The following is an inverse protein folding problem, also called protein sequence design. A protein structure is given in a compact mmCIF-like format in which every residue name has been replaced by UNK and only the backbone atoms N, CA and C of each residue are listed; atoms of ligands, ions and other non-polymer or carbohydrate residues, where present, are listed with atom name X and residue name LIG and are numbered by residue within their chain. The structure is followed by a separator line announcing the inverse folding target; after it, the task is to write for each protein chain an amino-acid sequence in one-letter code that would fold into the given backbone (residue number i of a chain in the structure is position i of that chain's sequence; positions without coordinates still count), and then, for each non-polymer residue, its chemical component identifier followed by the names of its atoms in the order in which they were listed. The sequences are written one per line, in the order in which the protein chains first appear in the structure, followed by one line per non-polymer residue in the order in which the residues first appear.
data_IF_505144788024
#
_entry.id   IF_505144788024
#
_cell.length_a   1.000
_cell.length_b   1.000
_cell.length_c   1.000
_cell.angle_alpha   90.00
_cell.angle_beta   90.00
_cell.angle_gamma   90.00
#
_symmetry.space_group_name_H-M   'P 1'
#
loop_
_entity.id
_entity.type
_entity.pdbx_description
1 polymer ?
#
# COMPACT_ATOMS: atom_id res chain seq x y z
N UNK A 1 -51.79 -44.53 35.15
CA UNK A 1 -53.06 -44.90 34.39
C UNK A 1 -53.31 -44.24 33.46
N UNK A 2 -53.06 -45.34 32.41
CA UNK A 2 -54.58 -45.79 31.08
C UNK A 2 -55.59 -45.04 30.82
N UNK A 3 -55.84 -44.98 29.49
CA UNK A 3 -55.71 -45.68 28.01
C UNK A 3 -56.62 -45.18 27.21
N UNK A 4 -56.46 -44.55 26.31
CA UNK A 4 -57.49 -44.77 25.11
C UNK A 4 -58.28 -45.11 24.84
N UNK A 5 -59.13 -43.85 24.28
CA UNK A 5 -60.49 -45.10 23.08
C UNK A 5 -61.23 -43.37 22.54
N UNK A 6 -62.14 -43.21 21.11
CA UNK A 6 -61.76 -43.42 19.79
C UNK A 6 -62.85 -43.74 19.36
N UNK A 7 -62.57 -43.76 18.15
CA UNK A 7 -64.14 -44.20 17.06
C UNK A 7 -64.66 -42.79 16.13
N UNK A 8 -64.00 -42.99 14.70
CA UNK A 8 -64.47 -43.54 13.69
C UNK A 8 -65.83 -42.57 13.78
N UNK A 9 -66.30 -42.52 12.09
CA UNK A 9 -66.50 -43.09 11.00
C UNK A 9 -67.27 -41.84 10.06
N UNK A 10 -66.03 -41.74 8.93
CA UNK A 10 -66.60 -42.31 7.78
C UNK A 10 -67.68 -41.36 6.38
N UNK A 11 -67.43 -41.03 5.36
CA UNK A 11 -68.14 -41.10 4.26
C UNK A 11 -67.26 -40.41 2.91
N UNK A 12 -66.42 -40.81 2.41
CA UNK A 12 -66.87 -41.36 0.81
C UNK A 12 -67.31 -40.12 0.09
N UNK A 13 -66.51 -39.80 -1.03
CA UNK A 13 -66.62 -40.11 -2.71
C UNK A 13 -67.72 -39.51 -3.22
N UNK A 14 -67.13 -38.47 -3.89
CA UNK A 14 -67.63 -38.77 -5.88
C UNK A 14 -67.87 -37.01 -6.31
N UNK A 15 -67.06 -37.45 -7.44
CA UNK A 15 -66.66 -36.52 -8.73
C UNK A 15 -67.53 -35.68 -8.93
N UNK A 16 -66.95 -34.31 -9.25
CA UNK A 16 -67.01 -34.20 -11.01
C UNK A 16 -66.52 -32.37 -11.06
N UNK A 17 -64.92 -31.97 -12.15
CA UNK A 17 -65.05 -31.29 -12.81
C UNK A 17 -65.13 -30.07 -12.79
N UNK A 18 -64.14 -28.94 -12.52
CA UNK A 18 -63.67 -28.37 -13.44
C UNK A 18 -63.76 -26.41 -13.41
N UNK A 19 -63.11 -26.15 -13.90
CA UNK A 19 -63.05 -24.32 -13.25
C UNK A 19 -61.73 -24.01 -12.32
N UNK A 20 -60.58 -23.67 -11.96
CA UNK A 20 -59.96 -22.93 -13.12
C UNK A 20 -59.65 -21.28 -12.57
N UNK A 21 -58.63 -20.89 -12.20
CA UNK A 21 -58.58 -19.31 -11.85
C UNK A 21 -58.07 -19.32 -10.48
N UNK A 22 -57.21 -19.35 -9.55
CA UNK A 22 -56.15 -18.78 -10.39
C UNK A 22 -55.26 -17.10 -9.46
N UNK A 23 -54.94 -17.21 -8.23
CA UNK A 23 -54.42 -16.46 -7.60
C UNK A 23 -53.23 -16.87 -6.63
N UNK A 24 -52.20 -16.63 -7.84
CA UNK A 24 -50.49 -16.69 -7.13
C UNK A 24 -50.32 -15.42 -6.29
N UNK A 25 -49.77 -16.00 -5.21
CA UNK A 25 -49.05 -14.58 -4.08
C UNK A 25 -47.57 -13.90 -5.13
N UNK A 26 -47.71 -12.58 -5.15
CA UNK A 26 -47.21 -11.89 -5.19
C UNK A 26 -45.49 -11.94 -4.18
N UNK A 27 -44.79 -12.37 -4.93
CA UNK A 27 -43.46 -12.40 -4.00
C UNK A 27 -42.53 -11.14 -4.81
N UNK A 28 -42.40 -10.31 -4.25
CA UNK A 28 -41.17 -9.40 -4.97
C UNK A 28 -39.89 -9.98 -4.81
N UNK A 29 -39.22 -9.79 -6.28
CA UNK A 29 -38.39 -10.56 -6.12
C UNK A 29 -37.74 -9.21 -6.95
N UNK A 30 -36.95 -8.34 -6.43
CA UNK A 30 -36.33 -7.14 -7.10
C UNK A 30 -34.82 -7.63 -7.16
N UNK A 31 -34.89 -7.77 -9.06
CA UNK A 31 -33.74 -7.97 -9.77
C UNK A 31 -33.29 -6.37 -9.72
N UNK A 32 -32.29 -7.38 -9.44
CA UNK A 32 -31.08 -6.12 -9.44
C UNK A 32 -30.80 -6.02 -10.43
N UNK A 33 -30.41 -5.16 -11.34
CA UNK A 33 -30.09 -5.20 -12.52
C UNK A 33 -28.74 -4.87 -12.36
N UNK A 34 -27.63 -5.96 -13.16
CA UNK A 34 -26.18 -5.80 -13.08
C UNK A 34 -25.67 -4.91 -13.46
N UNK A 35 -25.03 -3.48 -13.10
CA UNK A 35 -24.72 -3.14 -14.30
C UNK A 35 -23.31 -3.85 -15.37
N UNK A 36 -24.19 -3.62 -16.36
CA UNK A 36 -23.43 -3.41 -17.56
C UNK A 36 -22.17 -2.55 -17.72
N UNK A 37 -20.72 -2.77 -17.82
CA UNK A 37 -19.71 -2.19 -18.04
C UNK A 37 -20.38 -1.18 -19.08
N UNK A 38 -19.88 -0.06 -19.44
CA UNK A 38 -19.83 0.49 -20.68
C UNK A 38 -18.94 0.39 -21.84
N UNK A 39 -19.91 0.00 -22.64
CA UNK A 39 -19.04 -0.61 -24.08
C UNK A 39 -18.71 0.80 -24.92
N UNK A 40 -17.29 0.87 -25.17
CA UNK A 40 -16.58 1.77 -25.12
C UNK A 40 -16.61 1.89 -26.88
N UNK A 41 -17.48 2.51 -27.29
CA UNK A 41 -17.44 2.53 -29.19
C UNK A 41 -16.50 3.65 -29.42
N UNK A 42 -15.43 2.87 -30.83
CA UNK A 42 -14.74 3.74 -31.52
C UNK A 42 -15.63 4.21 -32.88
N UNK A 43 -16.13 5.37 -32.77
CA UNK A 43 -16.59 5.62 -33.93
C UNK A 43 -15.50 6.41 -34.74
N UNK A 44 -14.57 5.65 -35.93
CA UNK A 44 -13.90 6.21 -36.67
C UNK A 44 -13.77 5.52 -38.25
N UNK A 45 -13.59 6.33 -39.31
CA UNK A 45 -13.61 5.66 -40.27
C UNK A 45 -11.84 5.25 -40.72
N UNK A 46 -12.00 4.00 -40.94
CA UNK A 46 -10.41 3.22 -41.16
C UNK A 46 -9.72 3.86 -42.38
N UNK A 47 -9.09 4.56 -42.45
CA UNK A 47 -7.42 4.88 -43.21
C UNK A 47 -6.68 4.60 -42.24
N UNK A 48 -5.89 3.69 -42.49
CA UNK A 48 -4.41 3.05 -42.27
C UNK A 48 -4.75 2.27 -40.92
N UNK A 49 -4.11 1.64 -40.91
CA UNK A 49 -4.09 0.24 -39.75
C UNK A 49 -2.59 0.93 -38.81
N UNK A 50 -2.75 1.64 -38.24
CA UNK A 50 -2.14 1.87 -37.00
C UNK A 50 -2.32 0.72 -35.88
N UNK A 51 -2.01 0.14 -35.74
CA UNK A 51 -1.91 -1.12 -34.30
C UNK A 51 -0.49 -0.20 -33.45
N UNK A 52 -1.55 0.21 -32.70
CA UNK A 52 -1.19 0.89 -31.41
C UNK A 52 -1.76 -0.17 -30.47
N UNK A 53 -0.80 -0.62 -29.80
CA UNK A 53 -0.88 -1.41 -28.06
C UNK A 53 -1.35 -0.18 -27.25
N UNK A 54 -2.43 -0.17 -26.95
CA UNK A 54 -2.72 0.35 -25.52
C UNK A 54 -2.66 -0.53 -24.14
N UNK A 55 -1.49 -0.37 -23.66
CA UNK A 55 -1.21 -1.07 -22.50
C UNK A 55 -1.93 -0.13 -21.09
N UNK A 56 -2.98 -0.98 -21.20
CA UNK A 56 -4.00 -0.53 -19.23
C UNK A 56 -2.55 -0.84 -18.19
N UNK A 57 -1.56 0.51 -17.92
CA UNK A 57 -1.04 0.09 -16.56
C UNK A 57 -2.16 0.32 -15.37
N UNK A 58 -2.17 -1.24 -14.69
CA UNK A 58 -2.54 -0.54 -13.97
C UNK A 58 -1.77 -0.33 -12.25
N UNK A 59 -1.48 0.51 -11.91
CA UNK A 59 -0.86 1.32 -11.48
C UNK A 59 -0.79 1.11 -9.88
N UNK A 60 0.14 0.21 -9.73
CA UNK A 60 0.67 -1.04 -8.18
C UNK A 60 0.46 0.10 -7.01
N UNK A 61 -0.22 -0.52 -5.73
CA UNK A 61 -0.45 -0.06 -4.87
C UNK A 61 0.61 -0.40 -3.94
N UNK A 62 0.82 0.83 -3.39
CA UNK A 62 2.14 0.63 -2.73
C UNK A 62 1.82 0.36 -1.47
N UNK A 63 2.20 -0.99 -0.98
CA UNK A 63 1.55 -1.79 0.11
C UNK A 63 2.78 -2.72 1.13
N UNK A 64 3.08 -2.07 2.19
CA UNK A 64 3.97 -2.47 3.11
C UNK A 64 3.53 -2.48 4.02
N UNK A 65 3.55 -4.11 4.65
CA UNK A 65 3.22 -4.57 5.95
C UNK A 65 3.70 -4.19 7.24
N UNK A 66 2.36 -3.67 8.01
CA UNK A 66 3.75 -2.67 9.16
C UNK A 66 3.20 -3.90 10.62
N UNK A 67 4.50 -4.31 11.16
CA UNK A 67 4.26 -5.13 12.48
C UNK A 67 3.77 -4.27 13.87
N UNK A 68 3.78 -4.85 14.68
CA UNK A 68 3.88 -4.34 16.09
C UNK A 68 5.66 -3.63 16.16
N UNK A 69 5.58 -2.69 17.05
CA UNK A 69 7.13 -2.37 17.14
C UNK A 69 7.42 -1.21 16.43
N UNK A 70 8.87 -1.47 15.98
CA UNK A 70 9.52 0.13 15.06
C UNK A 70 9.53 -1.32 13.70
N UNK A 71 8.86 0.35 12.59
CA UNK A 71 8.98 -0.23 11.14
C UNK A 71 10.14 1.12 10.90
N UNK A 72 10.75 0.90 9.71
CA UNK A 72 11.30 2.28 9.19
C UNK A 72 10.46 2.05 7.66
N UNK A 73 9.74 3.08 7.30
CA UNK A 73 9.00 3.10 5.88
C UNK A 73 9.42 4.62 5.18
N UNK A 74 8.93 4.54 3.69
CA UNK A 74 8.96 5.47 3.44
C UNK A 74 7.74 5.62 1.99
N UNK A 75 7.36 6.76 1.91
CA UNK A 75 6.23 6.35 0.91
C UNK A 75 6.60 6.48 -0.73
N UNK A 76 5.84 5.39 -1.42
CA UNK A 76 6.48 5.12 -3.02
C UNK A 76 5.72 5.85 -3.84
N UNK A 77 5.10 7.30 -3.48
CA UNK A 77 4.14 7.90 -4.58
C UNK A 77 3.32 8.84 -3.94
N UNK A 78 2.89 10.08 -4.34
CA UNK A 78 2.88 11.25 -3.93
C UNK A 78 1.02 10.98 -3.45
N UNK A 79 0.51 10.99 -2.37
CA UNK A 79 -1.02 10.93 -1.79
C UNK A 79 -1.78 12.60 -2.18
N UNK A 80 -2.70 12.29 -2.32
CA UNK A 80 -3.68 13.62 -1.85
C UNK A 80 -3.69 14.02 -0.72
N UNK A 81 -4.00 13.32 0.25
CA UNK A 81 -3.61 13.81 1.75
C UNK A 81 -2.27 13.23 2.18
N UNK A 82 -1.31 14.02 2.62
CA UNK A 82 0.03 13.39 3.05
C UNK A 82 0.05 13.66 4.77
N UNK A 83 -1.15 13.80 5.45
CA UNK A 83 -1.22 13.90 6.97
C UNK A 83 -1.08 12.90 7.44
N UNK A 84 -0.04 12.60 8.73
CA UNK A 84 0.10 11.35 9.38
C UNK A 84 -1.37 10.47 9.89
N UNK A 85 -2.19 11.80 10.50
CA UNK A 85 -3.62 11.25 10.68
C UNK A 85 -4.56 9.93 9.79
N UNK A 86 -4.02 11.00 8.10
CA UNK A 86 -4.59 10.23 7.01
C UNK A 86 -3.64 9.42 6.86
N UNK A 87 -2.68 8.99 6.41
CA UNK A 87 -1.97 7.69 6.03
C UNK A 87 -1.51 6.72 7.20
N UNK A 88 -2.29 7.42 8.44
CA UNK A 88 -2.11 6.08 9.48
C UNK A 88 -3.70 5.82 9.82
N UNK A 89 -4.57 6.41 9.39
CA UNK A 89 -6.34 6.06 9.88
C UNK A 89 -6.26 4.80 9.98
N UNK A 90 -6.82 4.56 11.09
CA UNK A 90 -7.30 3.16 11.74
C UNK A 90 -6.35 2.55 12.07
N UNK A 91 -5.04 3.13 12.26
CA UNK A 91 -3.27 2.48 12.37
C UNK A 91 -3.11 3.02 14.24
N UNK A 92 -2.96 1.88 15.31
CA UNK A 92 -2.30 3.01 16.18
C UNK A 92 -1.34 2.70 16.53
N UNK A 93 -0.69 4.01 15.75
CA UNK A 93 0.44 4.93 16.23
C UNK A 93 0.96 5.19 17.48
N UNK A 94 2.06 5.33 17.81
CA UNK A 94 2.71 5.56 18.92
C UNK A 94 4.01 6.65 18.62
N UNK A 95 4.64 6.76 18.05
CA UNK A 95 5.61 7.61 17.18
C UNK A 95 5.68 7.65 16.12
N UNK A 96 6.50 8.57 15.60
CA UNK A 96 6.57 8.71 13.68
C UNK A 96 8.28 9.81 13.91
N UNK A 97 8.77 9.66 13.95
CA UNK A 97 10.25 10.00 14.01
C UNK A 97 10.78 10.27 12.32
N UNK A 98 10.89 11.54 12.08
CA UNK A 98 11.68 12.44 11.01
C UNK A 98 12.93 12.94 11.28
N UNK A 99 13.99 12.05 10.69
CA UNK A 99 15.56 12.86 10.31
C UNK A 99 15.79 13.79 9.63
N UNK A 100 16.34 14.61 10.81
CA UNK A 100 16.89 15.58 10.28
C UNK A 100 18.49 15.80 10.05
N UNK A 101 18.66 15.66 8.87
CA UNK A 101 20.03 15.88 7.96
C UNK A 101 20.56 16.61 8.30
N UNK A 102 20.03 18.03 8.59
CA UNK A 102 20.98 19.32 9.30
C UNK A 102 21.50 19.07 10.74
N UNK A 103 20.56 18.74 11.77
CA UNK A 103 20.89 18.61 13.12
C UNK A 103 21.61 17.36 13.23
N UNK A 104 21.34 16.30 12.72
CA UNK A 104 21.70 14.94 12.83
C UNK A 104 20.74 14.39 13.73
N UNK A 105 19.19 14.38 13.99
CA UNK A 105 18.62 14.31 15.15
C UNK A 105 17.44 13.61 14.55
N UNK A 106 16.40 12.91 15.06
CA UNK A 106 15.24 13.00 15.34
C UNK A 106 14.10 14.03 15.74
N UNK A 107 13.32 14.44 14.69
CA UNK A 107 12.32 15.20 14.93
C UNK A 107 11.14 14.17 15.22
N UNK A 108 10.24 14.28 17.00
CA UNK A 108 9.39 13.33 16.53
C UNK A 108 7.70 13.59 17.16
N UNK A 109 7.36 13.00 16.14
CA UNK A 109 5.48 13.21 16.37
C UNK A 109 5.15 11.87 16.85
N UNK A 110 4.10 12.78 18.12
CA UNK A 110 2.91 11.59 18.81
C UNK A 110 1.66 12.27 18.55
N UNK A 111 0.93 11.67 18.55
CA UNK A 111 -0.63 11.98 18.89
C UNK A 111 -0.73 12.33 19.91
N UNK A 112 -0.56 11.91 21.14
CA UNK A 112 -0.49 12.49 22.51
C UNK A 112 0.18 13.98 22.76
N UNK A 113 0.61 14.27 21.83
CA UNK A 113 2.12 15.40 22.41
C UNK A 113 0.54 16.70 21.96
N UNK A 114 1.03 17.79 23.20
CA UNK A 114 0.20 18.67 22.53
C UNK A 114 0.72 19.87 21.75
N UNK A 115 1.90 19.76 20.91
CA UNK A 115 2.67 20.08 19.66
C UNK A 115 3.57 19.30 19.04
N UNK A 116 3.64 18.87 17.65
CA UNK A 116 3.95 18.40 16.97
C UNK A 116 5.10 18.98 15.56
N UNK A 117 6.44 18.92 15.98
CA UNK A 117 6.94 19.43 15.02
C UNK A 117 6.95 19.47 13.63
N UNK A 118 5.98 18.28 13.27
CA UNK A 118 5.70 17.85 11.50
C UNK A 118 4.76 17.57 11.85
N UNK A 119 3.10 17.14 10.72
CA UNK A 119 1.90 16.72 10.86
C UNK A 119 1.87 15.93 9.45
N UNK A 120 2.85 15.83 8.65
CA UNK A 120 2.56 15.53 7.10
C UNK A 120 3.98 14.79 6.96
N UNK A 121 3.47 13.56 5.86
CA UNK A 121 4.69 13.01 5.32
C UNK A 121 5.04 13.03 3.79
N UNK A 122 6.27 13.29 3.61
CA UNK A 122 7.33 13.54 2.40
C UNK A 122 7.83 12.13 1.51
N UNK A 123 7.69 12.43 0.05
CA UNK A 123 7.87 11.17 -0.55
C UNK A 123 9.20 10.71 -0.25
N UNK A 124 9.78 12.02 -0.69
CA UNK A 124 11.45 11.91 -0.37
C UNK A 124 12.15 11.59 0.24
N UNK A 125 11.52 11.43 2.04
CA UNK A 125 11.78 10.73 3.03
C UNK A 125 11.38 9.70 3.84
N UNK A 126 11.99 8.86 4.54
CA UNK A 126 12.09 7.87 5.19
C UNK A 126 11.86 8.27 6.57
N UNK A 127 10.59 7.30 7.61
CA UNK A 127 10.34 7.59 8.86
C UNK A 127 10.67 6.10 9.69
N UNK A 128 10.79 6.39 10.97
CA UNK A 128 11.31 5.35 12.02
C UNK A 128 9.44 5.55 12.70
N UNK A 129 8.76 4.69 12.62
CA UNK A 129 7.15 4.40 13.03
C UNK A 129 7.04 3.65 14.16
N UNK A 130 6.42 3.81 15.34
CA UNK A 130 6.26 3.01 15.89
C UNK A 130 4.50 2.67 15.80
N UNK A 131 4.41 1.13 15.95
CA UNK A 131 3.05 0.68 16.38
C UNK A 131 3.10 0.19 17.86
N UNK A 132 1.82 0.49 18.51
CA UNK A 132 1.66 -0.49 19.46
C UNK A 132 1.13 -1.43 19.09
N UNK A 133 0.31 -1.99 18.51
CA UNK A 133 -0.68 -3.42 17.69
C UNK A 133 -0.25 -3.72 16.56
N UNK A 134 0.12 -4.55 16.08
CA UNK A 134 0.07 -5.54 14.77
C UNK A 134 -1.37 -5.18 13.86
N UNK A 135 -1.72 -3.92 13.27
CA UNK A 135 -2.67 -3.84 12.00
C UNK A 135 -2.77 -3.10 11.33
N UNK A 136 -1.82 -2.66 10.49
CA UNK A 136 -1.86 -2.06 9.79
C UNK A 136 -1.41 -2.07 8.05
N UNK A 137 -1.50 -1.41 6.76
CA UNK A 137 -0.59 -1.62 5.67
C UNK A 137 -0.73 0.01 5.44
N UNK A 138 0.28 0.66 4.96
CA UNK A 138 0.52 1.43 4.48
C UNK A 138 -0.02 1.23 3.27
N UNK A 139 -0.86 2.67 2.56
CA UNK A 139 -1.77 2.61 1.18
C UNK A 139 -1.24 4.03 0.98
N UNK A 140 0.42 4.44 0.39
CA UNK A 140 0.17 5.50 -0.60
C UNK A 140 -0.27 5.30 -1.94
N UNK A 141 -1.48 6.07 -2.24
CA UNK A 141 -2.01 6.04 -3.91
C UNK A 141 -1.00 5.29 -5.13
N UNK A 142 -1.41 4.78 -5.67
CA UNK A 142 -0.47 4.40 -6.85
C UNK A 142 -0.58 5.53 -7.83
N UNK A 143 1.26 5.92 -8.15
CA UNK A 143 1.18 7.15 -9.47
C UNK A 143 2.57 6.98 -10.14
N UNK A 144 2.52 7.48 -11.30
CA UNK A 144 3.84 7.90 -11.84
C UNK A 144 5.05 8.59 -11.00
N UNK A 145 5.83 8.62 -9.83
CA UNK A 145 6.84 8.97 -9.59
C UNK A 145 7.96 8.69 -10.90
N UNK A 146 8.13 10.22 -11.50
CA UNK A 146 9.32 10.90 -12.89
C UNK A 146 10.83 10.22 -11.63
N UNK A 147 11.57 10.51 -12.34
CA UNK A 147 12.85 10.40 -12.26
C UNK A 147 13.47 11.61 -10.65
N UNK A 148 14.00 10.90 -9.62
CA UNK A 148 14.09 11.97 -9.08
C UNK A 148 15.67 11.84 -8.05
N UNK A 149 15.59 13.84 -8.43
CA UNK A 149 17.07 13.74 -7.65
C UNK A 149 17.04 14.55 -6.29
N UNK A 150 17.81 13.58 -5.21
CA UNK A 150 18.03 14.68 -3.79
C UNK A 150 19.31 14.77 -3.47
N UNK A 151 19.53 15.85 -2.89
CA UNK A 151 20.70 16.29 -2.39
C UNK A 151 20.64 15.26 -1.39
N UNK A 152 21.91 14.93 -0.84
CA UNK A 152 22.40 14.30 0.34
C UNK A 152 23.04 15.02 0.88
N UNK A 153 23.13 15.38 2.20
CA UNK A 153 24.32 16.37 2.81
C UNK A 153 25.47 15.42 3.36
N UNK A 154 26.38 15.26 3.62
CA UNK A 154 27.42 15.08 4.73
C UNK A 154 26.74 14.37 5.68
N UNK A 155 27.13 12.95 5.81
CA UNK A 155 26.59 12.71 7.40
C UNK A 155 25.20 11.52 6.95
N UNK A 156 24.29 11.38 7.67
CA UNK A 156 23.49 10.52 7.54
C UNK A 156 22.31 11.27 7.10
N UNK A 157 21.96 10.76 6.04
CA UNK A 157 20.48 10.80 5.22
C UNK A 157 19.52 9.78 5.50
N UNK A 158 17.57 10.19 5.77
CA UNK A 158 17.01 9.41 5.37
C UNK A 158 16.00 9.49 4.34
N UNK A 159 16.80 9.11 2.91
CA UNK A 159 16.10 9.54 1.50
C UNK A 159 14.76 8.54 1.56
N UNK A 160 13.88 8.84 1.54
CA UNK A 160 12.51 7.71 0.84
C UNK A 160 13.37 6.84 -0.28
N UNK A 161 12.80 5.42 -0.52
CA UNK A 161 12.95 4.81 -1.06
C UNK A 161 11.02 5.31 -2.50
N UNK A 162 11.37 5.33 -3.53
CA UNK A 162 10.30 6.20 -4.55
C UNK A 162 9.86 5.10 -5.28
N UNK A 163 10.49 3.76 -5.62
CA UNK A 163 10.00 2.60 -6.33
C UNK A 163 8.55 1.87 -6.35
N UNK A 164 7.44 2.14 -6.76
CA UNK A 164 6.08 0.83 -6.33
C UNK A 164 6.53 -0.46 -7.22
N UNK A 165 7.94 -1.05 -6.94
CA UNK A 165 8.29 -2.14 -7.18
C UNK A 165 9.23 -2.60 -6.51
N UNK A 166 9.65 -3.77 -6.01
CA UNK A 166 11.09 -4.35 -5.32
C UNK A 166 12.07 -3.80 -6.06
N UNK A 167 13.13 -3.54 -6.08
CA UNK A 167 14.50 -3.22 -6.90
C UNK A 167 15.59 -3.38 -5.25
N UNK A 168 16.88 -3.57 -6.08
CA UNK A 168 18.17 -3.64 -5.59
C UNK A 168 18.73 -2.22 -5.71
N UNK A 169 18.65 -1.79 -4.45
CA UNK A 169 19.68 -0.05 -4.23
C UNK A 169 21.02 0.11 -4.97
N UNK A 170 21.27 -0.92 -5.40
CA UNK A 170 22.83 -0.92 -5.79
C UNK A 170 22.90 -0.21 -6.58
N UNK A 171 21.55 -0.12 -7.52
CA UNK A 171 21.24 0.83 -9.35
C UNK A 171 21.01 2.48 -8.57
N UNK A 172 20.99 2.68 -7.62
CA UNK A 172 21.04 4.25 -7.36
C UNK A 172 22.46 4.62 -6.27
N UNK A 173 22.58 3.55 -5.38
CA UNK A 173 23.46 3.42 -4.48
C UNK A 173 25.42 3.93 -4.94
N UNK A 174 25.92 4.88 -4.66
CA UNK A 174 27.07 5.34 -5.62
C UNK A 174 28.22 4.72 -4.28
N UNK A 175 28.78 3.94 -4.15
CA UNK A 175 29.88 3.64 -3.72
C UNK A 175 31.07 4.44 -3.52
N UNK A 176 31.56 5.13 -4.19
CA UNK A 176 32.53 6.57 -4.21
C UNK A 176 31.96 8.08 -3.82
N UNK A 177 30.87 7.89 -3.17
CA UNK A 177 30.22 9.14 -2.81
C UNK A 177 29.10 8.44 -1.12
N UNK A 178 28.87 7.59 -0.93
CA UNK A 178 28.27 6.77 -0.14
C UNK A 178 28.85 5.45 0.42
N UNK A 179 29.08 5.43 1.83
CA UNK A 179 29.74 4.66 2.80
C UNK A 179 28.67 3.34 3.31
N UNK A 180 27.65 3.49 3.50
CA UNK A 180 27.19 2.96 4.37
C UNK A 180 24.91 2.96 3.84
N UNK A 181 24.71 1.94 3.64
CA UNK A 181 22.84 2.06 3.69
C UNK A 181 22.71 1.01 5.16
N UNK A 182 21.89 2.16 5.76
CA UNK A 182 20.81 0.82 6.61
C UNK A 182 19.78 0.97 6.28
N UNK A 183 18.99 -0.55 6.50
CA UNK A 183 17.49 -0.73 6.67
C UNK A 183 17.42 -1.33 7.42
N UNK A 184 15.73 -1.12 7.84
CA UNK A 184 15.43 -1.91 8.96
C UNK A 184 14.73 -3.05 8.75
N UNK A 185 15.26 -4.29 10.13
CA UNK A 185 14.54 -5.70 9.79
C UNK A 185 13.51 -5.78 10.53
N UNK A 186 12.31 -5.40 10.06
CA UNK A 186 11.12 -5.68 11.21
C UNK A 186 10.69 -7.06 12.12
N UNK A 187 11.90 -8.16 11.67
CA UNK A 187 11.54 -9.57 12.06
C UNK A 187 12.81 -9.49 13.70
N UNK A 188 13.69 -9.28 13.77
CA UNK A 188 14.67 -8.96 14.20
C UNK A 188 15.04 -7.89 15.19
N UNK A 189 13.98 -6.84 14.60
CA UNK A 189 14.39 -5.49 15.59
C UNK A 189 15.32 -4.14 15.34
N UNK A 190 15.77 -4.79 14.24
CA UNK A 190 17.14 -4.12 14.19
C UNK A 190 17.89 -3.85 12.83
N UNK A 191 18.68 -2.99 12.99
CA UNK A 191 19.11 -2.27 12.11
C UNK A 191 20.51 -3.21 11.10
N UNK A 192 20.17 -3.78 9.89
CA UNK A 192 21.07 -4.08 8.92
C UNK A 192 21.94 -3.26 8.17
N UNK A 193 23.06 -3.44 8.18
CA UNK A 193 24.08 -2.31 7.60
C UNK A 193 24.88 -2.98 6.23
N UNK A 194 24.75 -2.13 5.25
CA UNK A 194 24.86 -2.68 4.41
C UNK A 194 26.28 -1.46 3.87
N UNK A 195 27.41 -2.37 3.23
CA UNK A 195 28.64 -1.35 2.75
C UNK A 195 29.20 -1.96 1.78
N UNK A 196 29.64 -1.19 0.56
CA UNK A 196 30.35 -2.01 -0.46
C UNK A 196 31.72 -2.49 -0.53
N UNK A 197 32.48 -2.15 1.05
CA UNK A 197 33.72 -3.14 1.41
C UNK A 197 33.38 -3.93 2.55
N UNK A 198 32.35 -4.58 2.45
CA UNK A 198 31.99 -5.83 3.44
C UNK A 198 31.90 -7.01 2.72
N UNK A 199 32.62 -7.90 3.05
CA UNK A 199 33.05 -8.90 2.59
C UNK A 199 32.34 -10.11 2.48
N UNK A 200 30.86 -9.86 3.12
CA UNK A 200 29.77 -10.80 2.76
C UNK A 200 28.46 -9.92 3.41
N UNK A 201 28.14 -8.85 2.76
CA UNK A 201 26.96 -8.20 2.95
C UNK A 201 25.62 -8.34 2.83
N UNK A 202 24.62 -8.09 3.63
CA UNK A 202 23.61 -8.51 3.48
C UNK A 202 22.59 -8.22 2.76
N UNK A 203 21.43 -8.62 2.28
CA UNK A 203 21.06 -8.34 0.91
C UNK A 203 20.49 -7.07 0.25
N UNK A 204 21.05 -6.97 -1.10
CA UNK A 204 20.80 -5.36 -1.82
C UNK A 204 19.34 -5.20 -2.00
N UNK A 205 18.18 -5.82 -1.90
CA UNK A 205 17.08 -5.76 -1.96
C UNK A 205 16.22 -4.92 -1.24
N UNK A 206 15.77 -3.57 -1.48
CA UNK A 206 14.77 -2.97 -1.57
C UNK A 206 13.30 -3.72 -1.64
N UNK A 207 12.52 -3.48 -0.64
CA UNK A 207 11.17 -3.72 -0.56
C UNK A 207 10.13 -2.51 -0.92
N UNK A 208 9.08 -2.83 -1.67
CA UNK A 208 8.10 -1.14 -1.43
C UNK A 208 7.63 -1.17 -0.43
N UNK A 209 8.18 0.15 0.21
CA UNK A 209 7.25 1.18 1.35
C UNK A 209 8.57 1.12 2.28
N UNK A 210 9.86 0.41 2.10
CA UNK A 210 11.02 0.30 2.95
C UNK A 210 11.56 1.13 3.11
N UNK A 211 11.83 2.50 4.09
CA UNK A 211 12.63 3.18 4.86
C UNK A 211 13.81 2.61 4.69
N UNK A 212 15.02 3.78 4.43
CA UNK A 212 16.53 3.28 4.31
C UNK A 212 17.31 4.81 4.95
N UNK A 213 18.68 4.73 5.18
CA UNK A 213 19.24 5.81 5.74
C UNK A 213 20.61 5.69 5.01
N UNK A 214 21.10 6.44 4.52
CA UNK A 214 22.52 6.23 3.51
C UNK A 214 23.46 7.60 4.31
N UNK A 215 24.33 6.60 4.51
CA UNK A 215 25.63 7.61 4.90
C UNK A 215 26.29 8.14 3.73
N UNK A 216 26.18 9.75 3.67
CA UNK A 216 27.43 10.18 2.62
C UNK A 216 28.94 10.45 3.20
N UNK A 217 29.91 10.83 2.63
CA UNK A 217 31.07 11.02 2.71
C UNK A 217 31.69 12.63 2.75
N UNK A 218 30.35 13.06 1.70
CA UNK A 218 30.32 14.31 1.58
C UNK A 218 29.09 14.83 0.94
N UNK A 219 28.55 15.69 0.68
CA UNK A 219 27.42 16.76 0.40
C UNK A 219 27.38 15.76 -1.30
N UNK A 220 26.29 15.29 -1.75
CA UNK A 220 25.89 14.45 -2.79
C UNK A 220 24.77 14.33 -3.69
N UNK A 221 24.74 13.84 -4.70
CA UNK A 221 23.11 13.81 -5.28
C UNK A 221 22.90 12.40 -5.28
N UNK A 222 21.71 11.87 -4.86
CA UNK A 222 20.80 10.90 -4.78
C UNK A 222 20.17 10.57 -5.69
N UNK A 223 20.72 10.10 -6.90
CA UNK A 223 19.70 9.45 -8.36
C UNK A 223 18.87 8.56 -8.26
N UNK A 224 17.55 8.76 -8.59
CA UNK A 224 16.47 7.51 -8.69
C UNK A 224 16.06 7.63 -10.10
N UNK A 225 16.12 6.64 -11.33
CA UNK A 225 16.07 6.81 -12.44
C UNK A 225 15.23 5.74 -13.04
N UNK A 226 14.10 6.01 -12.95
CA UNK A 226 12.90 5.14 -12.59
C UNK A 226 12.50 5.10 -14.43
N UNK A 227 13.22 5.48 -15.72
CA UNK A 227 12.99 5.29 -16.64
C UNK A 227 13.79 4.03 -17.51
N UNK A 228 14.99 3.81 -16.63
CA UNK A 228 15.98 2.79 -16.74
C UNK A 228 15.61 1.17 -16.12
N UNK A 229 14.89 1.08 -14.85
CA UNK A 229 14.42 0.26 -14.42
C UNK A 229 12.62 -0.45 -15.37
N UNK A 230 12.34 -0.11 -15.98
CA UNK A 230 10.95 -0.53 -16.36
C UNK A 230 11.37 -1.10 -17.99
N UNK A 231 12.21 -1.44 -18.24
CA UNK A 231 12.60 -1.92 -19.75
C UNK A 231 12.00 -3.71 -19.89
#
# INVERSE_FOLDING_TARGET
MSKKRGKDIADSTVYALAAVLGIILLVDIVLIASPQPPLLRVTGLQTSSATGTVGLFILGVCTGPLVQGWNLISLCNDVADSSISSIFSGVNIRYVMRWNETSQEFAIYSPSASSNPFTTLEINRSYMVFLNDATGSIFPSAGNNPDLNLTLVQGWNAPGFPYEFNSNFTIYFNASQHRFLMKWNTTDQEFVIWSPRMAAPPSSLMFVGDGQFIYSDATSTLRYNRTNLTT
#
